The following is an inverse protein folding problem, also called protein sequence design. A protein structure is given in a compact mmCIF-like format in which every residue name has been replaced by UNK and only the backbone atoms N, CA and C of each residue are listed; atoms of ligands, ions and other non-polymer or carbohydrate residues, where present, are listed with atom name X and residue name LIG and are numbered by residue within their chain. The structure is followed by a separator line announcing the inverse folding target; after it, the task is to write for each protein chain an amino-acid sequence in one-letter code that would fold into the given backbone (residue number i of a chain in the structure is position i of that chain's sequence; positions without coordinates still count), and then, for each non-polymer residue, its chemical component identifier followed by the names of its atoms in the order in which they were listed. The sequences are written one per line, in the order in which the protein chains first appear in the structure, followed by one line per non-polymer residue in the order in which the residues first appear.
data_IF_905061155534
#
_entry.id   IF_905061155534
#
_cell.length_a   1.000
_cell.length_b   1.000
_cell.length_c   1.000
_cell.angle_alpha   90.00
_cell.angle_beta   90.00
_cell.angle_gamma   90.00
#
_symmetry.space_group_name_H-M   'P 1'
#
loop_
_entity.id
_entity.type
_entity.pdbx_description
1 polymer ?
#
# COMPACT_ATOMS: atom_id res chain seq x y z
N UNK A 1 20.10 -25.94 -9.91
CA UNK A 1 19.79 -24.51 -9.05
C UNK A 1 19.14 -23.42 -9.57
N UNK A 2 17.90 -23.18 -9.27
CA UNK A 2 17.38 -22.32 -9.53
C UNK A 2 17.60 -20.91 -8.57
N UNK A 3 18.05 -19.84 -9.59
CA UNK A 3 18.97 -18.81 -9.23
C UNK A 3 17.54 -17.72 -8.11
N UNK A 4 17.64 -17.44 -7.29
CA UNK A 4 16.63 -17.02 -5.77
C UNK A 4 16.70 -15.37 -7.17
N UNK A 5 15.26 -15.64 -7.79
CA UNK A 5 15.09 -14.40 -8.66
C UNK A 5 14.65 -13.36 -7.33
N UNK A 6 15.33 -12.17 -7.57
CA UNK A 6 15.33 -10.89 -6.49
C UNK A 6 13.93 -10.23 -7.12
N UNK A 7 13.16 -10.68 -6.30
CA UNK A 7 11.64 -9.87 -6.92
C UNK A 7 11.89 -8.46 -6.91
N UNK A 8 11.64 -7.71 -7.68
CA UNK A 8 11.56 -6.12 -8.01
C UNK A 8 10.44 -5.24 -8.12
N UNK A 9 10.10 -4.06 -7.95
CA UNK A 9 9.54 -3.12 -8.24
C UNK A 9 10.00 -2.18 -9.19
N UNK A 10 8.80 -1.40 -10.01
CA UNK A 10 9.49 -0.38 -10.77
C UNK A 10 8.93 0.92 -10.74
N UNK A 11 9.21 1.76 -10.15
CA UNK A 11 9.01 2.99 -9.47
C UNK A 11 9.42 3.88 -10.37
N UNK A 12 8.27 4.75 -10.73
CA UNK A 12 8.20 5.55 -12.21
C UNK A 12 7.42 7.31 -11.85
N UNK A 13 7.06 8.12 -13.05
CA UNK A 13 6.15 9.12 -12.72
C UNK A 13 7.09 10.15 -11.76
N UNK A 14 6.54 11.03 -10.46
CA UNK A 14 7.24 12.40 -10.15
C UNK A 14 8.17 11.75 -9.02
N UNK A 15 9.77 11.74 -9.81
CA UNK A 15 10.32 11.43 -8.90
C UNK A 15 11.27 12.39 -8.16
N UNK A 16 11.66 12.55 -6.98
CA UNK A 16 12.19 13.94 -6.58
C UNK A 16 12.71 13.08 -4.84
N UNK A 17 13.95 14.04 -4.64
CA UNK A 17 14.35 13.59 -2.97
C UNK A 17 12.99 13.52 -2.27
N UNK A 18 12.13 14.13 -1.91
CA UNK A 18 10.92 14.46 -1.08
C UNK A 18 10.35 13.19 -1.18
N UNK A 19 9.56 12.98 -2.10
CA UNK A 19 9.00 11.51 -2.92
C UNK A 19 9.41 10.51 -2.75
N UNK A 20 10.97 9.82 -2.91
CA UNK A 20 11.59 8.76 -2.60
C UNK A 20 11.86 8.78 -1.59
N UNK A 21 12.07 9.77 -0.95
CA UNK A 21 12.63 9.70 1.09
C UNK A 21 11.23 9.37 1.92
N UNK A 22 10.36 9.62 1.06
CA UNK A 22 8.94 9.23 2.35
C UNK A 22 8.48 7.74 1.73
N UNK A 23 8.73 7.57 0.32
CA UNK A 23 8.47 6.13 -0.37
C UNK A 23 9.42 5.24 0.17
N UNK A 24 11.11 5.23 0.04
CA UNK A 24 11.85 4.33 0.70
C UNK A 24 11.67 3.99 2.53
N UNK A 25 11.16 5.21 3.38
CA UNK A 25 11.00 5.34 4.75
C UNK A 25 10.03 3.85 4.81
N UNK A 26 8.50 4.06 4.53
CA UNK A 26 7.87 3.65 4.79
C UNK A 26 7.96 2.19 3.73
N UNK A 27 8.61 1.85 2.84
CA UNK A 27 8.89 0.99 2.22
C UNK A 27 9.62 -0.11 2.42
N UNK A 28 11.02 0.40 2.75
CA UNK A 28 12.09 -0.59 3.17
C UNK A 28 12.48 -0.63 5.15
N UNK A 29 11.38 -0.32 5.61
CA UNK A 29 10.95 -0.05 6.98
C UNK A 29 11.49 -1.22 7.57
N UNK A 30 12.13 -1.58 8.76
CA UNK A 30 12.78 -2.37 9.18
C UNK A 30 11.85 -3.63 9.54
N UNK A 31 10.75 -3.23 10.32
CA UNK A 31 9.41 -3.59 10.58
C UNK A 31 8.75 -4.75 9.59
N UNK A 32 9.25 -4.31 8.33
CA UNK A 32 8.35 -5.59 7.15
C UNK A 32 9.41 -7.00 7.25
N UNK A 33 8.74 -7.70 7.15
CA UNK A 33 9.42 -9.19 7.25
C UNK A 33 9.69 -9.98 5.93
N UNK A 34 9.66 -9.19 4.70
CA UNK A 34 10.15 -9.45 3.25
C UNK A 34 10.64 -8.43 2.78
N UNK A 35 12.18 -7.74 3.41
CA UNK A 35 12.91 -7.00 2.68
C UNK A 35 13.78 -7.25 1.51
N UNK A 36 13.45 -8.69 0.54
CA UNK A 36 14.08 -8.69 -0.19
C UNK A 36 13.68 -8.32 -1.92
N UNK A 37 12.99 -7.58 -1.78
CA UNK A 37 12.59 -6.54 -2.88
C UNK A 37 13.09 -5.60 -3.43
N UNK A 38 14.19 -5.52 -4.30
CA UNK A 38 14.83 -3.99 -5.04
C UNK A 38 13.62 -3.27 -5.52
N UNK A 39 13.89 -1.92 -5.52
CA UNK A 39 13.35 -0.92 -5.83
C UNK A 39 13.79 -0.58 -7.01
N UNK A 40 13.71 -0.07 -8.10
CA UNK A 40 13.89 0.39 -9.55
C UNK A 40 13.63 1.57 -9.87
N UNK A 41 13.69 2.69 -9.73
CA UNK A 41 13.31 4.06 -10.16
C UNK A 41 13.51 4.30 -11.91
N UNK A 42 12.86 4.47 -12.18
CA UNK A 42 12.98 5.09 -13.84
C UNK A 42 12.53 6.23 -14.09
N UNK A 43 12.94 7.35 -14.23
CA UNK A 43 12.70 8.84 -14.44
C UNK A 43 14.08 9.40 -15.36
N UNK A 44 13.09 10.34 -16.34
CA UNK A 44 13.81 11.23 -17.35
C UNK A 44 14.77 11.98 -17.26
N UNK A 45 14.84 12.99 -16.06
CA UNK A 45 15.93 13.71 -15.84
C UNK A 45 16.89 12.67 -14.73
N UNK A 46 18.45 12.73 -14.70
CA UNK A 46 19.11 12.35 -13.90
C UNK A 46 18.64 12.78 -12.55
N UNK A 47 19.34 11.85 -11.53
CA UNK A 47 18.97 12.42 -9.99
C UNK A 47 19.82 13.84 -9.71
N UNK A 48 19.61 13.96 -8.55
CA UNK A 48 20.16 15.11 -8.76
C UNK A 48 21.06 15.05 -7.35
N UNK A 49 21.77 15.75 -6.28
CA UNK A 49 23.35 15.30 -5.67
C UNK A 49 22.01 14.76 -4.08
N UNK A 50 20.87 15.03 -3.62
CA UNK A 50 20.36 14.90 -2.68
C UNK A 50 19.68 13.04 -2.95
N UNK A 51 19.40 13.51 -4.56
CA UNK A 51 18.71 12.09 -4.67
C UNK A 51 19.69 10.97 -4.93
N UNK A 52 20.76 11.38 -5.15
CA UNK A 52 21.61 10.39 -5.32
C UNK A 52 22.74 10.08 -4.46
N UNK A 53 22.94 11.02 -3.60
CA UNK A 53 23.09 10.75 -2.10
C UNK A 53 22.29 9.90 -1.15
N UNK A 54 20.61 9.90 -1.45
CA UNK A 54 20.07 8.81 -0.77
C UNK A 54 20.05 7.69 -1.36
N UNK A 55 20.46 7.30 -2.91
CA UNK A 55 20.34 6.47 -4.02
C UNK A 55 21.87 5.29 -3.35
N UNK A 56 22.95 6.23 -2.84
CA UNK A 56 23.90 5.58 -2.42
C UNK A 56 23.52 5.12 -1.27
N UNK A 57 23.28 5.59 -0.24
CA UNK A 57 23.14 4.43 0.74
C UNK A 57 22.06 3.55 1.04
N UNK A 58 21.16 3.36 -0.22
CA UNK A 58 20.32 1.96 -0.23
C UNK A 58 21.14 1.33 -1.41
N UNK A 59 22.29 1.10 -2.09
CA UNK A 59 23.17 0.83 -2.91
C UNK A 59 22.76 -0.83 -3.23
N UNK A 60 22.08 -1.38 -1.89
CA UNK A 60 22.00 -2.83 -2.16
C UNK A 60 20.25 -3.00 -3.02
N UNK A 61 19.79 -2.23 -2.35
CA UNK A 61 18.47 -2.37 -2.38
C UNK A 61 17.41 -1.74 -3.21
N UNK A 62 18.33 -0.45 -3.71
CA UNK A 62 17.64 0.62 -4.73
C UNK A 62 18.81 0.88 -5.98
N UNK A 63 18.02 0.67 -7.07
CA UNK A 63 18.55 1.22 -8.69
C UNK A 63 17.79 2.42 -9.51
N UNK A 64 19.06 2.79 -9.93
CA UNK A 64 17.81 4.47 -10.48
C UNK A 64 18.63 3.60 -11.87
N UNK A 65 17.44 4.47 -13.24
CA UNK A 65 17.60 4.46 -14.74
C UNK A 65 17.41 5.47 -15.24
N UNK A 66 18.03 5.97 -16.05
CA UNK A 66 17.27 7.16 -16.41
C UNK A 66 16.50 6.86 -18.28
N UNK A 67 15.09 7.25 -18.15
CA UNK A 67 14.77 7.06 -19.09
C UNK A 67 13.37 7.15 -19.38
N UNK A 68 12.63 6.68 -20.01
CA UNK A 68 10.93 7.18 -19.86
C UNK A 68 10.41 5.64 -19.80
N UNK A 69 9.13 5.23 -19.06
CA UNK A 69 7.88 4.49 -19.44
C UNK A 69 7.30 4.34 -20.71
N UNK A 70 7.49 5.34 -21.42
CA UNK A 70 6.96 5.88 -22.65
C UNK A 70 7.52 4.87 -24.15
N UNK A 71 8.82 4.91 -23.10
CA UNK A 71 9.46 4.18 -24.42
C UNK A 71 10.12 2.78 -24.13
N UNK A 72 9.22 1.56 -25.08
CA UNK A 72 9.39 0.36 -24.39
C UNK A 72 11.26 -0.25 -24.50
N UNK A 73 12.07 0.35 -25.42
CA UNK A 73 13.66 -0.15 -24.98
C UNK A 73 13.62 0.17 -23.06
N UNK A 74 13.51 1.04 -22.65
CA UNK A 74 13.28 1.59 -21.83
C UNK A 74 12.49 0.73 -20.40
N UNK A 75 11.38 -0.23 -20.53
CA UNK A 75 10.61 -0.91 -20.14
C UNK A 75 11.49 -2.20 -20.02
N UNK A 76 12.16 -2.71 -21.01
CA UNK A 76 12.56 -4.06 -21.38
C UNK A 76 13.89 -3.82 -20.49
N UNK A 77 14.89 -2.37 -20.62
CA UNK A 77 16.00 -2.55 -19.38
C UNK A 77 15.79 -2.30 -18.06
N UNK A 78 14.65 -2.03 -17.85
CA UNK A 78 14.37 -2.12 -16.19
C UNK A 78 13.24 -3.27 -16.17
N UNK A 79 13.50 -4.47 -17.27
CA UNK A 79 12.53 -6.01 -16.68
C UNK A 79 11.34 -5.72 -16.30
N UNK A 80 10.47 -4.57 -17.24
CA UNK A 80 8.46 -4.97 -16.16
C UNK A 80 7.78 -6.12 -16.58
N UNK A 81 8.13 -6.67 -17.25
CA UNK A 81 7.49 -7.91 -17.59
C UNK A 81 8.06 -9.05 -16.52
N UNK A 82 9.55 -8.90 -15.84
CA UNK A 82 9.71 -9.75 -14.69
C UNK A 82 9.42 -8.76 -13.53
N UNK A 83 9.09 -7.69 -13.16
CA UNK A 83 8.76 -6.78 -12.30
C UNK A 83 7.16 -7.59 -11.39
N UNK A 84 7.10 -7.28 -9.71
CA UNK A 84 6.20 -7.72 -9.24
C UNK A 84 5.03 -6.42 -9.75
N UNK A 85 5.11 -5.61 -9.29
CA UNK A 85 4.52 -4.42 -9.66
C UNK A 85 5.22 -3.37 -9.91
N UNK A 86 4.56 -2.28 -10.62
CA UNK A 86 5.07 -0.82 -11.11
C UNK A 86 4.10 0.44 -10.48
N UNK A 87 4.75 1.26 -9.96
CA UNK A 87 3.91 2.38 -8.95
C UNK A 87 4.00 3.34 -9.79
N UNK A 88 3.12 4.35 -10.10
CA UNK A 88 3.25 5.83 -11.33
C UNK A 88 3.10 6.50 -9.92
N UNK A 89 4.08 7.59 -9.22
CA UNK A 89 3.92 8.60 -8.13
C UNK A 89 3.75 9.67 -8.96
N UNK A 90 3.11 10.67 -8.16
CA UNK A 90 2.03 11.65 -8.63
C UNK A 90 2.40 13.33 -8.12
N UNK A 91 2.89 14.28 -8.76
CA UNK A 91 3.38 15.71 -8.26
C UNK A 91 2.18 16.00 -7.50
N UNK A 92 2.23 15.85 -5.99
CA UNK A 92 1.12 16.60 -5.66
C UNK A 92 1.13 18.20 -5.67
N UNK A 93 2.06 18.70 -5.63
CA UNK A 93 1.54 19.79 -5.74
C UNK A 93 2.35 21.01 -7.72
N UNK A 94 1.26 20.08 -8.50
CA UNK A 94 1.45 20.26 -9.99
C UNK A 94 0.51 21.43 -9.67
N UNK A 95 1.00 22.40 -10.77
CA UNK A 95 -0.38 23.49 -11.17
C UNK A 95 -1.75 23.31 -11.71
N UNK A 96 -1.39 22.31 -12.74
CA UNK A 96 -2.71 21.49 -13.23
C UNK A 96 -2.60 20.09 -13.05
N UNK A 97 -3.75 19.53 -12.16
CA UNK A 97 -3.68 18.59 -11.28
C UNK A 97 -4.56 17.21 -12.68
N UNK A 98 -5.40 18.15 -13.52
CA UNK A 98 -5.57 16.92 -14.75
C UNK A 98 -4.94 16.64 -15.65
N UNK A 99 -3.40 17.92 -15.91
CA UNK A 99 -2.62 17.69 -17.01
C UNK A 99 -1.46 16.59 -16.22
N UNK A 100 -1.48 16.59 -14.85
CA UNK A 100 -0.74 15.39 -14.32
C UNK A 100 -1.22 14.17 -14.55
N UNK A 101 -2.45 14.29 -14.05
CA UNK A 101 -3.38 12.58 -14.10
C UNK A 101 -3.22 11.99 -15.18
N UNK A 102 -3.62 12.91 -16.41
CA UNK A 102 -3.47 12.57 -17.49
C UNK A 102 -2.30 12.51 -18.04
N UNK A 103 -1.07 12.49 -17.73
CA UNK A 103 0.45 12.48 -18.07
C UNK A 103 0.27 10.70 -17.11
N UNK A 104 0.11 10.58 -16.07
CA UNK A 104 0.19 8.93 -15.59
C UNK A 104 -0.83 8.50 -15.83
N UNK A 105 -1.96 8.71 -16.55
CA UNK A 105 -2.53 7.50 -17.24
C UNK A 105 -2.01 7.04 -18.47
N UNK A 106 -1.64 8.11 -18.98
CA UNK A 106 -0.49 7.84 -20.23
C UNK A 106 0.75 6.62 -20.16
N UNK A 107 0.69 7.28 -18.60
CA UNK A 107 2.15 6.06 -18.13
C UNK A 107 1.67 4.34 -18.06
N UNK A 108 0.12 4.19 -17.41
CA UNK A 108 -0.27 3.40 -17.07
C UNK A 108 -0.39 2.26 -18.74
N UNK A 109 -0.93 2.99 -19.30
CA UNK A 109 -1.30 2.47 -20.95
C UNK A 109 0.01 2.31 -21.39
N UNK A 110 0.87 2.52 -21.62
CA UNK A 110 2.62 2.59 -21.89
C UNK A 110 2.77 1.19 -21.37
N UNK A 111 2.82 1.76 -19.99
CA UNK A 111 3.11 -0.05 -19.16
C UNK A 111 2.33 -1.39 -19.44
N UNK A 112 1.03 -1.09 -19.35
CA UNK A 112 0.03 -1.74 -19.89
C UNK A 112 0.29 -2.52 -21.19
N UNK A 113 0.27 -1.74 -22.07
CA UNK A 113 0.92 -1.86 -23.58
C UNK A 113 1.76 -3.09 -23.76
N UNK A 114 3.21 -2.68 -22.73
CA UNK A 114 4.53 -3.36 -22.78
C UNK A 114 3.81 -5.01 -22.24
N UNK A 115 3.34 -4.93 -20.76
CA UNK A 115 2.74 -5.93 -20.33
C UNK A 115 1.71 -5.70 -19.41
N UNK A 116 0.83 -6.54 -20.28
CA UNK A 116 -1.04 -6.96 -19.65
C UNK A 116 -1.23 -7.38 -18.32
N UNK A 117 -0.28 -8.21 -17.58
CA UNK A 117 0.07 -9.15 -16.74
C UNK A 117 -0.07 -8.50 -15.41
N UNK A 118 1.15 -7.24 -15.78
CA UNK A 118 1.71 -6.62 -14.30
C UNK A 118 0.51 -6.08 -13.78
N UNK A 119 1.18 -5.85 -11.99
CA UNK A 119 0.09 -5.33 -11.12
C UNK A 119 0.95 -3.36 -11.48
N UNK A 120 -0.42 -2.84 -11.74
CA UNK A 120 -0.28 -0.89 -11.56
C UNK A 120 -0.93 -0.58 -10.43
N UNK A 121 0.01 0.47 -9.97
CA UNK A 121 -0.55 0.73 -8.52
C UNK A 121 -0.04 2.40 -8.98
N UNK A 122 -1.35 3.25 -9.34
CA UNK A 122 -1.35 4.97 -10.05
C UNK A 122 -1.59 5.25 -8.86
N UNK A 123 -0.57 6.63 -8.19
CA UNK A 123 -1.73 8.14 -7.48
C UNK A 123 -2.26 8.97 -8.76
N UNK A 124 -3.60 9.08 -8.55
CA UNK A 124 -4.42 10.21 -9.41
C UNK A 124 -4.48 11.13 -8.00
N UNK A 125 -4.60 12.86 -8.74
CA UNK A 125 -4.92 14.15 -7.92
C UNK A 125 -6.88 13.86 -7.86
N UNK A 126 -7.12 14.10 -8.70
CA UNK A 126 -8.74 14.01 -8.94
C UNK A 126 -9.54 12.35 -9.33
N UNK A 127 -10.84 13.10 -8.56
CA UNK A 127 -11.62 11.79 -8.41
C UNK A 127 -12.10 11.34 -9.64
N UNK A 128 -12.64 12.33 -10.70
CA UNK A 128 -13.80 12.19 -11.88
C UNK A 128 -12.43 11.83 -13.42
N UNK A 129 -11.05 11.33 -13.11
CA UNK A 129 -10.33 11.33 -13.73
C UNK A 129 -9.92 9.51 -13.94
N UNK A 130 -10.54 8.94 -12.73
CA UNK A 130 -10.28 7.61 -12.19
C UNK A 130 -10.81 6.34 -13.62
N UNK A 131 -11.94 7.32 -13.99
CA UNK A 131 -12.47 6.44 -14.68
C UNK A 131 -12.27 6.38 -16.23
N UNK A 132 -11.06 6.66 -16.32
CA UNK A 132 -10.42 6.88 -17.50
C UNK A 132 -9.83 5.25 -17.42
N UNK A 133 -9.08 5.19 -16.30
CA UNK A 133 -8.54 4.24 -16.19
C UNK A 133 -9.07 2.50 -16.25
N UNK A 134 -10.41 2.72 -15.98
CA UNK A 134 -11.62 1.61 -16.20
C UNK A 134 -11.59 1.60 -17.91
N UNK A 135 -11.38 2.33 -18.64
CA UNK A 135 -11.46 2.10 -20.18
C UNK A 135 -10.09 1.81 -20.31
N UNK A 136 -8.99 1.26 -19.89
CA UNK A 136 -7.90 0.66 -20.32
C UNK A 136 -8.65 -0.96 -20.51
N UNK A 137 -8.38 -1.72 -21.38
CA UNK A 137 -8.98 -3.47 -21.26
C UNK A 137 -8.03 -3.91 -20.42
N UNK A 138 -6.36 -3.95 -20.38
CA UNK A 138 -6.03 -4.63 -19.45
C UNK A 138 -5.77 -4.37 -18.10
N UNK A 139 -6.36 -3.15 -17.63
CA UNK A 139 -6.68 -2.62 -16.00
C UNK A 139 -7.34 -3.80 -15.67
N UNK A 140 -6.80 -4.69 -14.53
CA UNK A 140 -7.87 -5.25 -13.81
C UNK A 140 -7.72 -5.08 -12.49
N UNK A 141 -8.69 -4.51 -11.76
CA UNK A 141 -8.40 -4.82 -9.97
C UNK A 141 -8.66 -6.04 -9.39
N UNK A 142 -9.07 -6.72 -9.86
CA UNK A 142 -9.10 -8.19 -9.46
C UNK A 142 -7.35 -8.45 -9.52
N UNK A 143 -6.33 -8.56 -10.07
CA UNK A 143 -5.00 -8.51 -10.18
C UNK A 143 -4.34 -7.69 -9.91
N UNK A 144 -4.87 -6.67 -8.56
CA UNK A 144 -4.37 -5.87 -7.94
C UNK A 144 -3.92 -4.84 -8.75
N UNK A 145 -4.44 -4.01 -9.87
CA UNK A 145 -4.68 -2.84 -9.72
C UNK A 145 -5.10 -2.01 -9.29
N UNK A 146 -4.63 -1.14 -8.16
CA UNK A 146 -4.71 -0.13 -7.44
C UNK A 146 -4.83 1.06 -7.99
N UNK A 147 -6.03 2.43 -7.24
CA UNK A 147 -5.84 3.64 -7.82
C UNK A 147 -6.22 4.32 -6.78
N UNK A 148 -4.87 4.76 -6.27
CA UNK A 148 -4.89 5.72 -5.25
C UNK A 148 -5.37 7.14 -5.73
N UNK A 149 -6.18 8.08 -4.91
CA UNK A 149 -6.76 8.79 -5.40
C UNK A 149 -6.28 9.99 -4.22
N UNK A 150 -5.38 10.96 -4.27
CA UNK A 150 -5.77 11.57 -3.04
C UNK A 150 -6.74 12.50 -2.67
N UNK A 151 -6.94 13.01 -3.41
CA UNK A 151 -8.47 14.18 -3.20
C UNK A 151 -9.75 12.82 -2.36
N UNK A 152 -9.67 11.57 -3.25
CA UNK A 152 -11.25 10.93 -2.57
C UNK A 152 -10.68 10.38 -0.69
N UNK A 153 -9.04 10.24 -0.87
CA UNK A 153 -8.77 9.75 0.80
C UNK A 153 -8.71 10.97 1.58
N UNK A 154 -8.01 11.96 1.14
CA UNK A 154 -7.91 13.70 2.36
C UNK A 154 -9.33 14.09 2.31
N UNK A 155 -10.23 14.35 1.35
CA UNK A 155 -11.32 14.74 1.56
C UNK A 155 -12.15 13.51 2.77
N UNK A 156 -12.29 12.27 2.07
CA UNK A 156 -12.79 11.31 3.04
C UNK A 156 -12.20 11.38 4.21
N UNK A 157 -10.87 11.45 4.63
CA UNK A 157 -10.55 11.42 6.24
C UNK A 157 -11.10 12.95 6.93
N UNK A 158 -11.31 14.14 6.39
CA UNK A 158 -11.98 14.99 6.97
C UNK A 158 -13.22 15.08 7.27
N UNK A 159 -14.19 14.26 6.29
CA UNK A 159 -15.07 14.21 6.50
C UNK A 159 -15.67 13.07 7.67
N UNK A 160 -14.66 11.85 7.77
CA UNK A 160 -14.83 11.02 8.83
C UNK A 160 -14.27 11.31 10.03
N UNK A 161 -13.39 12.49 10.26
CA UNK A 161 -13.49 13.35 11.53
C UNK A 161 -14.22 14.33 11.96
N UNK A 162 -15.21 14.55 10.92
CA UNK A 162 -16.25 15.25 11.39
C UNK A 162 -17.34 14.58 12.13
N UNK A 163 -17.26 13.41 11.74
CA UNK A 163 -18.19 12.22 12.60
C UNK A 163 -17.49 11.94 13.70
N UNK A 164 -16.08 11.99 14.17
CA UNK A 164 -15.57 11.63 15.24
C UNK A 164 -14.39 12.31 15.23
N UNK A 165 -13.81 13.52 15.91
CA UNK A 165 -12.41 13.81 16.01
C UNK A 165 -11.65 13.43 16.17
N UNK A 166 -10.50 13.47 15.46
CA UNK A 166 -8.91 12.72 15.46
C UNK A 166 -9.56 11.64 14.90
N UNK A 167 -10.28 11.10 13.85
CA UNK A 167 -10.08 9.49 13.27
C UNK A 167 -9.41 9.75 12.01
N UNK A 168 -9.07 11.00 11.54
CA UNK A 168 -7.41 11.14 10.40
C UNK A 168 -6.26 10.91 11.15
N UNK A 169 -6.32 11.41 11.98
CA UNK A 169 -4.64 10.83 12.61
C UNK A 169 -4.45 9.47 13.11
N UNK A 170 -5.83 9.10 13.51
CA UNK A 170 -5.53 7.52 14.04
C UNK A 170 -5.91 6.59 12.71
N UNK A 171 -6.57 6.77 11.57
CA UNK A 171 -6.18 6.00 10.36
C UNK A 171 -4.50 6.51 10.03
N UNK A 172 -4.06 7.46 9.70
CA UNK A 172 -3.16 8.02 9.31
C UNK A 172 -2.12 6.99 9.74
N UNK A 173 -1.72 7.10 11.30
CA UNK A 173 -0.61 6.30 12.20
C UNK A 173 -0.75 4.82 11.61
N UNK A 174 -2.01 4.28 11.20
CA UNK A 174 -2.19 2.71 10.86
C UNK A 174 -1.60 2.38 9.91
N UNK A 175 -1.72 2.96 8.93
CA UNK A 175 -0.90 3.16 7.28
C UNK A 175 0.38 3.69 7.33
N UNK A 176 1.18 4.22 8.33
CA UNK A 176 2.73 4.71 8.50
C UNK A 176 3.49 3.75 9.35
N UNK A 177 4.47 3.45 8.69
CA UNK A 177 5.08 2.40 9.28
C UNK A 177 6.21 3.21 10.28
N UNK A 178 6.04 3.19 11.32
CA UNK A 178 6.73 3.68 12.57
C UNK A 178 7.02 3.34 13.69
N UNK A 179 8.60 2.76 13.95
CA UNK A 179 9.15 2.47 15.27
C UNK A 179 9.04 3.12 16.57
N UNK A 180 8.06 2.89 17.58
CA UNK A 180 7.65 3.95 18.52
C UNK A 180 8.87 3.34 19.79
N UNK A 181 9.43 4.21 20.93
CA UNK A 181 10.17 4.23 21.27
C UNK A 181 9.57 5.06 22.66
N UNK A 182 9.25 4.25 23.51
CA UNK A 182 8.69 5.32 25.01
C UNK A 182 10.53 5.62 25.94
N UNK A 183 9.72 6.56 26.78
CA UNK A 183 10.96 7.16 27.17
C UNK A 183 10.16 7.22 28.83
N UNK A 184 10.91 7.39 30.33
CA UNK A 184 10.00 7.96 31.02
C UNK A 184 10.50 8.90 31.27
N UNK A 185 11.35 9.76 30.81
CA UNK A 185 11.41 11.27 30.70
C UNK A 185 10.31 12.02 30.09
N UNK A 186 9.50 10.75 28.82
CA UNK A 186 8.65 11.32 28.49
C UNK A 186 7.30 11.64 29.03
N UNK A 187 6.53 12.67 29.03
CA UNK A 187 4.96 12.94 29.33
C UNK A 187 4.30 11.39 29.32
N UNK A 188 3.45 11.29 30.22
CA UNK A 188 2.61 10.21 30.26
C UNK A 188 2.03 9.90 28.90
N UNK A 189 0.80 10.94 28.51
CA UNK A 189 0.23 11.20 27.32
C UNK A 189 0.66 10.70 26.11
N UNK A 190 2.04 11.52 26.10
CA UNK A 190 3.18 11.40 24.79
C UNK A 190 3.55 9.92 24.80
N UNK A 191 3.49 9.16 25.78
CA UNK A 191 3.93 7.65 25.71
C UNK A 191 2.81 6.67 25.26
N UNK A 192 1.66 7.13 26.16
CA UNK A 192 0.44 6.20 25.43
C UNK A 192 0.19 6.83 23.68
N UNK A 193 0.22 8.00 23.58
CA UNK A 193 0.25 8.01 21.80
C UNK A 193 0.96 7.81 21.55
N UNK A 194 2.58 7.30 21.67
CA UNK A 194 3.74 6.52 20.95
C UNK A 194 3.18 5.16 20.84
N UNK A 195 2.87 4.48 21.92
CA UNK A 195 2.20 3.33 22.15
C UNK A 195 0.93 2.92 20.53
N UNK A 196 0.16 3.84 20.60
CA UNK A 196 -0.97 4.17 19.45
C UNK A 196 -0.27 3.91 17.88
N UNK A 197 0.83 4.59 17.88
CA UNK A 197 1.65 4.82 16.22
C UNK A 197 2.14 3.73 16.43
N UNK A 198 2.40 2.70 17.02
CA UNK A 198 2.98 1.31 16.91
C UNK A 198 2.08 0.46 16.63
N UNK A 199 1.17 0.53 16.39
CA UNK A 199 -0.55 -0.52 15.54
C UNK A 199 -0.23 -0.05 14.35
N UNK A 200 -0.30 -1.19 13.68
CA UNK A 200 -0.63 -1.39 11.84
C UNK A 200 -1.74 -1.91 11.68
N UNK A 201 -2.37 -1.75 10.56
CA UNK A 201 -3.20 -2.54 9.83
C UNK A 201 -2.85 -4.24 9.10
N UNK A 202 -2.89 -5.47 9.35
CA UNK A 202 -2.12 -6.23 8.93
C UNK A 202 -3.62 -7.25 8.27
N UNK A 203 -3.32 -7.90 7.41
CA UNK A 203 -4.21 -8.95 6.45
C UNK A 203 -4.54 -10.81 6.77
N UNK A 204 -4.56 -11.45 7.75
CA UNK A 204 -4.24 -12.67 7.56
C UNK A 204 -5.12 -13.53 7.59
N UNK A 205 -5.23 -14.91 6.98
CA UNK A 205 -6.62 -15.98 6.70
C UNK A 205 -6.51 -16.18 8.09
N UNK A 206 -8.22 -16.45 8.83
CA UNK A 206 -8.51 -17.06 9.59
C UNK A 206 -8.19 -19.00 9.86
N UNK A 207 -7.82 -18.90 11.20
CA UNK A 207 -7.80 -20.53 11.42
C UNK A 207 -8.81 -21.11 10.90
N UNK A 208 -8.87 -22.79 10.95
CA UNK A 208 -10.23 -22.91 10.70
C UNK A 208 -10.97 -23.44 11.95
N UNK A 209 -10.40 -22.95 13.31
CA UNK A 209 -10.82 -22.98 14.58
C UNK A 209 -11.95 -22.04 14.82
N UNK A 210 -11.96 -21.10 13.81
CA UNK A 210 -13.10 -19.82 14.21
C UNK A 210 -14.18 -20.24 13.21
N UNK A 211 -14.35 -21.32 11.93
CA UNK A 211 -14.86 -21.51 11.19
C UNK A 211 -16.21 -22.18 11.84
N UNK A 212 -17.60 -21.24 10.65
CA UNK A 212 -19.00 -21.24 11.78
C UNK A 212 -18.57 -20.59 13.17
N UNK A 213 -18.09 -19.81 14.09
CA UNK A 213 -18.22 -18.97 14.25
C UNK A 213 -19.11 -17.71 13.76
N UNK A 214 -19.79 -17.03 14.90
CA UNK A 214 -19.88 -15.44 14.58
C UNK A 214 -18.83 -14.64 14.95
N UNK A 215 -19.17 -13.44 13.77
CA UNK A 215 -17.74 -12.38 13.68
C UNK A 215 -17.38 -11.71 15.17
N UNK A 216 -18.73 -11.67 16.35
CA UNK A 216 -18.48 -11.22 17.43
C UNK A 216 -17.95 -12.16 18.60
N UNK A 217 -18.03 -13.66 18.13
CA UNK A 217 -17.43 -14.84 18.84
C UNK A 217 -15.63 -14.67 18.26
N UNK A 218 -15.38 -14.43 16.92
CA UNK A 218 -14.51 -14.32 17.10
C UNK A 218 -13.19 -12.98 17.66
N UNK A 219 -13.84 -11.75 17.50
CA UNK A 219 -12.85 -10.90 17.74
C UNK A 219 -13.01 -11.40 19.48
N UNK A 220 -14.51 -11.08 20.36
CA UNK A 220 -13.94 -11.64 21.62
C UNK A 220 -12.62 -12.45 21.73
N UNK A 221 -12.38 -13.88 21.17
CA UNK A 221 -11.50 -14.84 20.88
C UNK A 221 -10.25 -13.86 20.73
N UNK A 222 -9.83 -13.31 19.60
CA UNK A 222 -8.68 -13.00 18.75
C UNK A 222 -8.61 -11.19 20.16
N UNK A 223 -9.46 -10.85 20.81
CA UNK A 223 -9.01 -9.73 21.65
C UNK A 223 -8.61 -9.89 23.25
N UNK A 224 -8.94 -11.06 23.63
CA UNK A 224 -8.88 -11.47 24.90
C UNK A 224 -7.84 -12.65 25.26
N UNK A 225 -7.56 -13.36 23.76
CA UNK A 225 -6.57 -14.59 23.93
C UNK A 225 -5.63 -13.93 22.97
N UNK A 226 -5.61 -13.52 22.12
CA UNK A 226 -4.40 -13.93 21.44
C UNK A 226 -3.82 -11.85 21.31
N UNK A 227 -4.58 -10.96 21.96
CA UNK A 227 -4.44 -9.83 22.08
C UNK A 227 -4.22 -9.14 20.52
N UNK A 228 -5.07 -9.51 19.55
CA UNK A 228 -5.61 -8.85 18.18
C UNK A 228 -6.85 -8.39 18.13
N UNK A 229 -6.98 -6.92 17.69
CA UNK A 229 -7.84 -6.53 17.43
C UNK A 229 -8.47 -6.60 15.56
N UNK A 230 -9.61 -7.64 15.71
CA UNK A 230 -10.11 -7.94 14.36
C UNK A 230 -11.38 -6.78 13.94
N UNK A 231 -11.60 -6.35 12.89
CA UNK A 231 -11.65 -5.07 12.55
C UNK A 231 -13.03 -5.32 11.38
N UNK A 232 -12.48 -6.02 10.01
CA UNK A 232 -13.61 -6.83 9.19
C UNK A 232 -13.02 -8.07 9.15
N UNK A 233 -13.65 -8.60 8.02
CA UNK A 233 -13.56 -10.28 7.01
C UNK A 233 -13.80 -10.03 6.19
N UNK A 234 -13.45 -10.78 5.09
CA UNK A 234 -13.52 -11.01 3.53
C UNK A 234 -14.80 -12.09 3.32
N UNK A 235 -16.05 -11.59 2.61
CA UNK A 235 -17.07 -12.15 2.93
C UNK A 235 -17.27 -12.53 1.40
N UNK A 236 -17.58 -13.57 0.87
CA UNK A 236 -17.95 -14.23 -0.36
C UNK A 236 -18.98 -14.27 -0.47
N UNK A 237 -19.92 -13.38 -1.61
CA UNK A 237 -21.74 -13.64 -1.90
C UNK A 237 -21.41 -14.52 -2.54
N UNK A 238 -22.81 -15.25 -2.71
CA UNK A 238 -23.26 -16.19 -3.92
C UNK A 238 -23.06 -16.28 -5.51
N UNK A 239 -22.50 -14.90 -5.24
CA UNK A 239 -22.51 -14.83 -6.57
C UNK A 239 -20.85 -14.91 -7.11
N UNK A 240 -20.05 -15.42 -6.40
CA UNK A 240 -18.28 -15.15 -5.85
C UNK A 240 -17.98 -14.44 -5.82
N UNK A 241 -18.65 -13.13 -5.95
CA UNK A 241 -17.79 -11.78 -5.60
C UNK A 241 -16.93 -12.02 -3.88
N UNK A 242 -16.27 -11.19 -3.82
CA UNK A 242 -15.78 -10.90 -2.67
C UNK A 242 -15.86 -9.60 -2.04
N UNK A 243 -16.29 -9.35 -0.85
CA UNK A 243 -16.39 -7.81 -0.38
C UNK A 243 -15.82 -8.14 1.32
N UNK A 244 -14.89 -6.70 1.64
CA UNK A 244 -14.67 -6.89 3.04
C UNK A 244 -15.92 -6.17 3.71
N UNK A 245 -16.36 -6.88 4.74
CA UNK A 245 -17.45 -5.94 5.84
C UNK A 245 -17.13 -5.66 7.02
N UNK A 246 -16.84 -4.45 7.07
CA UNK A 246 -16.40 -4.16 8.49
C UNK A 246 -17.99 -4.19 8.97
N UNK A 247 -17.12 -4.87 10.87
CA UNK A 247 -17.94 -5.38 11.73
C UNK A 247 -19.19 -5.68 11.38
N UNK A 248 -19.34 -6.87 10.56
CA UNK A 248 -20.55 -7.51 10.72
C UNK A 248 -21.20 -7.93 11.34
N UNK A 249 -23.07 -7.61 11.66
CA UNK A 249 -23.63 -7.81 12.48
C UNK A 249 -24.49 -8.90 12.44
N UNK A 250 -24.68 -9.72 13.17
CA UNK A 250 -25.92 -10.75 13.39
C UNK A 250 -25.46 -12.36 13.09
N UNK A 251 -25.80 -12.88 11.85
CA UNK A 251 -25.67 -14.40 11.68
C UNK A 251 -24.42 -14.76 10.72
N UNK A 252 -23.74 -13.50 10.40
CA UNK A 252 -22.73 -13.90 9.47
C UNK A 252 -21.58 -15.26 10.28
N UNK A 253 -21.34 -16.20 9.41
CA UNK A 253 -20.39 -16.88 10.16
C UNK A 253 -19.17 -16.93 9.53
N UNK A 254 -18.32 -16.89 10.31
CA UNK A 254 -16.83 -17.16 9.07
C UNK A 254 -16.52 -18.50 8.05
N UNK A 255 -16.18 -18.42 7.35
CA UNK A 255 -15.94 -19.46 6.22
C UNK A 255 -14.46 -19.81 6.16
N UNK A 256 -14.51 -21.12 5.49
CA UNK A 256 -12.89 -21.41 5.51
C UNK A 256 -12.39 -20.94 4.94
N UNK A 257 -10.88 -20.24 4.48
CA UNK A 257 -9.97 -19.56 4.31
C UNK A 257 -10.44 -17.57 3.97
N UNK A 258 -11.38 -17.52 4.82
CA UNK A 258 -11.89 -16.31 5.00
C UNK A 258 -10.49 -15.17 5.93
N UNK A 259 -10.45 -14.20 4.88
CA UNK A 259 -9.31 -12.84 5.09
C UNK A 259 -9.94 -12.10 6.60
N UNK A 260 -9.32 -12.01 7.44
CA UNK A 260 -9.46 -11.12 8.55
C UNK A 260 -8.46 -9.55 8.54
N UNK A 261 -9.06 -8.71 9.10
CA UNK A 261 -8.15 -7.74 9.23
C UNK A 261 -8.05 -6.95 10.48
N UNK A 262 -6.81 -7.23 10.87
CA UNK A 262 -6.63 -7.01 12.47
C UNK A 262 -5.88 -5.95 12.74
N UNK A 263 -5.84 -4.84 13.53
CA UNK A 263 -5.06 -4.34 14.40
C UNK A 263 -3.83 -4.60 15.13
N UNK A 264 -2.79 -4.62 15.18
CA UNK A 264 -1.56 -5.52 15.70
C UNK A 264 -0.47 -4.59 15.90
N UNK A 265 0.52 -5.06 16.55
CA UNK A 265 1.94 -4.31 16.63
C UNK A 265 3.03 -4.48 15.67
N UNK A 266 2.52 -6.19 14.80
CA UNK A 266 3.50 -6.40 14.05
C UNK A 266 3.25 -7.45 13.35
N UNK A 267 3.70 -8.10 12.08
CA UNK A 267 2.96 -9.12 11.74
C UNK A 267 3.23 -10.13 12.10
N UNK A 268 4.13 -10.92 12.73
CA UNK A 268 4.16 -11.97 13.40
C UNK A 268 3.39 -12.19 14.61
N UNK A 269 2.76 -11.43 15.03
CA UNK A 269 1.88 -11.86 16.25
C UNK A 269 0.26 -11.58 15.67
N UNK A 270 0.26 -11.48 14.39
CA UNK A 270 -1.37 -11.50 13.29
C UNK A 270 -1.13 -13.39 12.71
N UNK A 271 0.62 -13.55 12.44
CA UNK A 271 0.26 -15.27 12.35
C UNK A 271 0.34 -16.21 13.20
N UNK A 272 0.12 -16.16 14.65
CA UNK A 272 0.07 -16.83 15.50
C UNK A 272 -0.93 -17.90 15.84
#
# INVERSE_FOLDING_TARGET
MKSKQFRHIVVCGHITYESVSHFLKDFLHEDREDVDVEVVFLHRKPPDLELEGLIKRHFTTVAFFQGSVMNPIDLNRVKVHEADACLVLSNKYCQDPDAEDAANIMRVISIKNYSDDIRVIIQLMQYHNKAYLLNIPSWNWKRGDDVICVSELKLGFIAQSCLAPGFSTMMANLFAMRSFKTSPDTPQWQNDYLCGTGMEMYTENLSTAFVGMIFAQATELCFVKLKLLLLAIEVTNEDGQTQIVINPKGTIRIQQNTQGFFIAQSADEVKR
#
